data_IF_298023800202
#
_entry.id   IF_298023800202
#
_cell.length_a   1.000
_cell.length_b   1.000
_cell.length_c   1.000
_cell.angle_alpha   90.00
_cell.angle_beta   90.00
_cell.angle_gamma   90.00
#
_symmetry.space_group_name_H-M   'P 1'
#
loop_
_entity.id
_entity.type
_entity.pdbx_description
1 polymer ?
#
# COMPACT_ATOMS: atom_id res chain seq x y z
N UNK A 1 -1.37 -13.91 19.20
CA UNK A 1 -0.99 -15.30 18.99
C UNK A 1 0.22 -15.38 20.65
N UNK A 2 0.12 -16.59 20.90
CA UNK A 2 1.25 -16.70 21.87
C UNK A 2 2.22 -17.57 22.01
N UNK A 3 3.63 -16.59 22.76
CA UNK A 3 4.62 -16.83 22.38
C UNK A 3 5.26 -17.95 23.32
N UNK A 4 6.11 -18.65 23.01
CA UNK A 4 7.41 -19.77 24.30
C UNK A 4 7.66 -18.90 24.66
N UNK A 5 8.01 -18.85 26.16
CA UNK A 5 8.85 -17.93 26.96
C UNK A 5 10.20 -18.31 26.85
N UNK A 6 10.45 -19.76 25.96
CA UNK A 6 11.92 -20.36 26.49
C UNK A 6 12.60 -19.67 25.05
N UNK A 7 12.03 -19.49 23.68
CA UNK A 7 12.69 -19.95 22.66
C UNK A 7 12.40 -18.06 22.01
N UNK A 8 11.13 -17.07 22.38
CA UNK A 8 9.83 -16.11 22.08
C UNK A 8 9.82 -16.37 20.58
N UNK A 9 9.17 -17.68 20.19
CA UNK A 9 8.45 -18.01 18.90
C UNK A 9 7.53 -18.31 19.31
N UNK A 10 6.50 -17.98 18.34
CA UNK A 10 5.10 -18.24 18.44
C UNK A 10 5.02 -19.64 18.52
N UNK A 11 3.59 -20.40 19.74
CA UNK A 11 3.11 -21.40 19.96
C UNK A 11 1.99 -21.63 18.95
N UNK A 12 2.02 -23.03 18.46
CA UNK A 12 1.56 -23.71 17.21
C UNK A 12 0.64 -24.40 18.30
N UNK A 13 -0.21 -25.40 17.21
CA UNK A 13 -1.62 -25.88 17.89
C UNK A 13 -1.52 -27.12 16.44
N UNK A 14 -1.32 -28.37 16.71
CA UNK A 14 -0.53 -29.43 17.37
C UNK A 14 0.73 -28.53 18.39
N UNK A 15 1.34 -28.86 19.01
CA UNK A 15 2.56 -28.46 19.41
C UNK A 15 4.00 -29.56 18.21
N UNK A 16 4.97 -28.46 17.89
CA UNK A 16 5.75 -29.31 17.07
C UNK A 16 5.48 -29.31 15.65
N UNK A 17 3.82 -29.16 15.28
CA UNK A 17 3.93 -29.00 13.91
C UNK A 17 4.07 -27.28 13.37
N UNK A 18 5.14 -27.12 12.24
CA UNK A 18 5.19 -25.84 11.80
C UNK A 18 4.35 -25.46 10.91
N UNK A 19 3.20 -26.27 10.67
CA UNK A 19 2.21 -25.70 9.54
C UNK A 19 1.10 -25.68 10.75
N UNK A 20 1.02 -26.05 12.68
CA UNK A 20 -0.33 -26.13 13.44
C UNK A 20 -0.42 -24.60 13.24
N UNK A 21 -2.13 -24.34 13.92
CA UNK A 21 -2.57 -22.92 14.21
C UNK A 21 -1.58 -22.18 14.86
N UNK A 22 -1.75 -20.69 14.92
CA UNK A 22 -1.10 -19.93 15.89
C UNK A 22 -2.26 -19.88 17.21
N UNK A 23 -1.38 -20.84 18.22
CA UNK A 23 -2.09 -20.30 19.86
C UNK A 23 -2.31 -19.06 19.93
N UNK A 24 -3.92 -18.63 20.53
CA UNK A 24 -4.65 -17.36 20.73
C UNK A 24 -4.12 -16.47 19.60
N UNK A 25 -4.11 -16.79 18.33
CA UNK A 25 -4.62 -16.21 16.94
C UNK A 25 -5.60 -16.16 16.36
N UNK A 26 -6.35 -15.31 16.29
CA UNK A 26 -7.16 -15.19 15.48
C UNK A 26 -7.33 -14.98 13.74
N UNK A 27 -7.52 -16.03 12.92
CA UNK A 27 -7.47 -15.65 11.47
C UNK A 27 -8.88 -15.34 11.15
N UNK A 28 -9.20 -14.34 9.92
CA UNK A 28 -10.50 -13.92 10.30
C UNK A 28 -10.11 -13.15 8.32
N UNK A 29 -11.27 -14.06 7.89
CA UNK A 29 -11.70 -13.15 6.01
C UNK A 29 -11.71 -12.05 6.49
N UNK A 30 -11.86 -11.12 7.38
CA UNK A 30 -12.81 -9.90 7.17
C UNK A 30 -13.08 -8.80 6.77
N UNK A 31 -11.43 -8.77 6.50
CA UNK A 31 -11.16 -7.65 6.10
C UNK A 31 -11.31 -7.89 4.18
N UNK A 32 -10.98 -9.10 3.97
CA UNK A 32 -11.14 -9.47 2.47
C UNK A 32 -12.66 -9.09 1.74
N UNK A 33 -13.71 -9.90 2.89
CA UNK A 33 -15.13 -9.84 3.21
C UNK A 33 -15.43 -7.97 2.90
N UNK A 34 -15.02 -7.77 3.77
CA UNK A 34 -15.07 -5.80 3.53
C UNK A 34 -14.93 -5.66 2.16
N UNK A 35 -13.48 -6.11 1.67
CA UNK A 35 -13.04 -5.42 0.27
C UNK A 35 -14.14 -5.92 -0.82
N UNK A 36 -14.41 -7.18 -0.71
CA UNK A 36 -15.55 -7.72 -1.66
C UNK A 36 -16.68 -7.12 -1.77
N UNK A 37 -17.06 -6.51 -0.71
CA UNK A 37 -18.46 -6.06 -0.32
C UNK A 37 -18.72 -4.74 -1.05
N UNK A 38 -16.87 -3.81 -1.27
CA UNK A 38 -17.39 -2.71 -1.82
C UNK A 38 -17.32 -2.39 -3.39
N UNK A 39 -18.68 -1.93 -3.98
CA UNK A 39 -19.06 -1.86 -5.14
C UNK A 39 -17.81 -1.24 -6.44
N UNK A 40 -16.82 -0.64 -5.76
CA UNK A 40 -15.69 0.20 -6.03
C UNK A 40 -14.01 -0.96 -6.97
N UNK A 41 -14.47 -2.09 -5.95
CA UNK A 41 -13.30 -2.92 -5.89
C UNK A 41 -13.70 -4.68 -6.19
N UNK A 42 -15.04 -4.62 -6.16
CA UNK A 42 -15.48 -6.18 -6.27
C UNK A 42 -15.22 -6.71 -7.18
N UNK A 43 -15.16 -6.17 -7.85
CA UNK A 43 -14.06 -6.79 -9.89
C UNK A 43 -12.65 -7.41 -9.31
N UNK A 44 -12.04 -6.66 -8.88
CA UNK A 44 -10.74 -6.80 -8.39
C UNK A 44 -10.33 -7.75 -7.25
N UNK A 45 -11.36 -7.86 -6.47
CA UNK A 45 -11.22 -9.19 -5.77
C UNK A 45 -11.96 -10.23 -5.57
N UNK A 46 -10.65 -11.51 -5.23
CA UNK A 46 -11.21 -12.71 -5.32
C UNK A 46 -9.97 -13.33 -5.83
N UNK A 47 -10.24 -14.67 -5.57
CA UNK A 47 -8.68 -15.77 -6.02
C UNK A 47 -8.20 -15.28 -7.29
N UNK A 48 -6.53 -15.94 -8.01
CA UNK A 48 -6.33 -15.52 -9.29
C UNK A 48 -6.82 -14.62 -9.76
N UNK A 49 -6.82 -13.47 -8.90
CA UNK A 49 -6.63 -12.02 -9.78
C UNK A 49 -5.20 -10.86 -9.46
N UNK A 50 -4.50 -11.31 -10.74
CA UNK A 50 -3.46 -10.93 -10.62
C UNK A 50 -3.58 -9.29 -11.05
N UNK A 51 -2.25 -9.10 -10.76
CA UNK A 51 -1.78 -7.33 -10.61
C UNK A 51 -1.71 -6.73 -11.97
N UNK A 52 -1.98 -5.63 -12.50
CA UNK A 52 -2.03 -4.92 -13.53
C UNK A 52 -2.76 -5.57 -14.73
N UNK A 53 -3.40 -4.83 -15.66
CA UNK A 53 -4.30 -5.53 -17.39
C UNK A 53 -3.04 -6.55 -17.98
N UNK A 54 -2.15 -7.11 -18.36
CA UNK A 54 -1.16 -7.24 -18.72
C UNK A 54 -0.97 -8.76 -17.40
N UNK A 55 -0.87 -10.26 -18.47
CA UNK A 55 0.24 -11.39 -17.55
C UNK A 55 1.28 -10.82 -16.74
N UNK A 56 0.89 -11.98 -15.62
CA UNK A 56 2.50 -11.52 -14.65
C UNK A 56 3.49 -12.38 -15.30
N UNK A 57 4.56 -11.90 -15.31
CA UNK A 57 5.80 -12.60 -16.24
C UNK A 57 6.36 -13.45 -15.77
N UNK A 58 5.99 -14.20 -14.24
CA UNK A 58 6.48 -15.25 -13.96
C UNK A 58 5.17 -16.11 -13.44
N UNK A 59 3.87 -15.73 -14.52
CA UNK A 59 2.78 -16.94 -14.54
C UNK A 59 2.29 -16.22 -15.96
N UNK A 60 2.68 -16.20 -17.06
CA UNK A 60 2.39 -15.56 -18.72
C UNK A 60 1.09 -16.55 -18.80
N UNK A 61 0.41 -17.62 -18.12
CA UNK A 61 -0.37 -18.26 -18.67
C UNK A 61 -1.69 -17.82 -17.76
N UNK A 62 -1.80 -16.58 -16.90
CA UNK A 62 -2.28 -15.90 -16.40
C UNK A 62 -3.08 -14.59 -16.90
N UNK A 63 -4.00 -14.07 -16.97
CA UNK A 63 -4.16 -12.85 -17.24
C UNK A 63 -4.55 -11.81 -15.61
N UNK A 64 -3.78 -10.74 -16.71
CA UNK A 64 -3.74 -9.43 -15.67
C UNK A 64 -5.22 -9.20 -15.44
N UNK A 65 -6.03 -8.64 -14.31
CA UNK A 65 -6.65 -8.46 -13.93
C UNK A 65 -7.33 -7.24 -13.23
N UNK A 66 -5.91 -6.60 -12.74
CA UNK A 66 -6.18 -5.33 -11.99
C UNK A 66 -6.74 -6.07 -10.40
N UNK A 67 -6.05 -7.05 -10.24
CA UNK A 67 -6.46 -7.57 -8.87
C UNK A 67 -6.52 -6.69 -7.56
N UNK A 68 -6.28 -6.83 -6.66
CA UNK A 68 -6.17 -5.61 -5.50
C UNK A 68 -4.80 -6.45 -4.69
N UNK A 69 -4.55 -5.44 -4.31
CA UNK A 69 -3.10 -5.37 -3.59
C UNK A 69 -2.91 -4.00 -2.30
N UNK A 70 -2.68 -4.43 -1.44
CA UNK A 70 -2.46 -3.57 -0.25
C UNK A 70 -0.61 -3.38 -0.16
N UNK A 71 -0.41 -2.37 -0.82
CA UNK A 71 1.16 -1.85 -0.11
C UNK A 71 1.18 -0.70 0.94
N UNK A 72 0.22 -0.08 1.10
CA UNK A 72 -0.02 1.27 1.76
C UNK A 72 -0.67 0.94 3.20
N UNK A 73 0.09 0.74 4.35
CA UNK A 73 -1.15 1.10 5.99
C UNK A 73 -0.98 1.98 6.58
N UNK A 74 -2.29 2.76 7.21
CA UNK A 74 -1.61 3.92 8.44
C UNK A 74 -2.83 3.32 9.16
N UNK A 75 -2.75 3.89 10.17
CA UNK A 75 -3.64 4.19 11.05
C UNK A 75 -3.59 5.78 11.80
N UNK A 76 -5.27 6.18 11.59
CA UNK A 76 -5.39 7.74 12.06
C UNK A 76 -6.85 7.73 12.44
N UNK A 77 -6.95 8.10 13.97
CA UNK A 77 -8.39 8.83 14.20
C UNK A 77 -9.33 7.27 14.54
N UNK A 78 -8.33 6.34 14.81
CA UNK A 78 -9.55 5.05 15.02
C UNK A 78 -10.07 4.74 13.71
N UNK A 79 -8.85 4.90 12.73
CA UNK A 79 -9.44 4.24 11.48
C UNK A 79 -8.41 3.24 10.87
N UNK A 80 -8.09 2.61 10.42
CA UNK A 80 -7.20 1.60 9.53
C UNK A 80 -7.48 2.22 7.84
N UNK A 81 -6.41 2.48 7.54
CA UNK A 81 -6.22 2.86 5.71
C UNK A 81 -5.36 1.99 4.90
N UNK A 82 -6.12 0.94 3.80
CA UNK A 82 -5.48 0.17 3.11
C UNK A 82 -5.19 1.32 1.83
N UNK A 83 -4.09 1.48 1.79
CA UNK A 83 -3.71 2.40 0.43
C UNK A 83 -3.35 1.10 -1.03
N UNK A 84 -3.55 0.67 -2.08
CA UNK A 84 -4.45 -0.20 -2.50
C UNK A 84 -2.79 0.51 -4.18
N UNK A 85 -2.00 -0.60 -4.17
CA UNK A 85 -1.35 -0.30 -5.55
C UNK A 85 -2.18 -0.49 -6.54
N UNK A 86 -2.73 -1.61 -6.44
CA UNK A 86 -3.81 -2.20 -7.54
C UNK A 86 -4.83 -2.09 -7.06
N UNK A 87 -6.49 -1.73 -8.07
CA UNK A 87 -5.54 -1.41 -8.65
C UNK A 87 -5.71 -0.03 -9.31
N UNK A 88 -5.40 0.38 -10.44
CA UNK A 88 -5.06 1.39 -11.53
C UNK A 88 -5.38 1.32 -11.87
N UNK A 89 -6.80 2.82 -12.03
CA UNK A 89 -7.97 2.36 -13.02
C UNK A 89 -8.09 4.04 -13.82
N UNK A 90 -8.49 4.01 -14.83
CA UNK A 90 -8.38 5.23 -15.81
C UNK A 90 -9.61 6.16 -15.31
N UNK A 91 -9.15 7.40 -15.05
CA UNK A 91 -10.27 8.43 -14.72
C UNK A 91 -11.41 8.77 -15.96
N UNK A 92 -13.12 8.55 -15.56
CA UNK A 92 -13.97 8.81 -16.34
C UNK A 92 -13.67 10.15 -17.30
N UNK A 93 -12.99 10.06 -18.80
CA UNK A 93 -12.93 11.33 -19.95
C UNK A 93 -11.42 11.60 -19.63
N UNK A 94 -10.11 10.97 -19.29
CA UNK A 94 -9.12 11.63 -19.07
C UNK A 94 -7.99 10.82 -19.05
N UNK A 95 -6.64 11.38 -19.43
CA UNK A 95 -5.35 10.55 -19.31
C UNK A 95 -4.62 10.35 -17.95
N UNK A 96 -5.57 10.50 -16.89
CA UNK A 96 -5.10 9.98 -15.36
C UNK A 96 -5.45 8.77 -15.19
N UNK A 97 -4.68 8.35 -13.84
CA UNK A 97 -4.88 6.77 -13.29
C UNK A 97 -5.33 7.41 -11.92
N UNK A 98 -6.47 6.67 -11.49
CA UNK A 98 -6.37 6.81 -9.84
C UNK A 98 -6.41 5.43 -9.21
N UNK A 99 -5.72 5.70 -7.95
CA UNK A 99 -5.54 4.68 -6.70
C UNK A 99 -6.66 4.90 -6.26
N UNK A 100 -6.82 3.54 -5.36
CA UNK A 100 -8.06 3.61 -3.74
C UNK A 100 -7.36 3.57 -2.69
N UNK A 101 -8.31 3.82 -1.69
CA UNK A 101 -7.82 3.98 -0.45
C UNK A 101 -8.88 2.95 0.37
N UNK A 102 -9.16 2.00 0.93
CA UNK A 102 -9.82 1.30 1.45
C UNK A 102 -9.53 2.27 3.09
N UNK A 103 -10.25 2.76 4.16
CA UNK A 103 -10.84 3.23 5.05
C UNK A 103 -11.61 2.22 6.06
N UNK A 104 -11.52 1.52 6.97
CA UNK A 104 -12.02 1.21 7.84
C UNK A 104 -12.35 1.41 9.40
N UNK A 105 -13.27 1.65 10.17
CA UNK A 105 -13.28 1.34 12.26
C UNK A 105 -12.18 0.51 12.31
N UNK A 106 -11.24 0.39 12.71
CA UNK A 106 -9.85 -0.35 13.41
C UNK A 106 -10.63 -1.18 14.69
N UNK A 107 -11.16 -0.77 15.38
CA UNK A 107 -11.89 -1.71 16.62
C UNK A 107 -12.85 -2.40 16.09
N UNK A 108 -13.75 -1.93 14.90
CA UNK A 108 -14.92 -2.46 14.80
C UNK A 108 -14.12 -3.99 13.67
N UNK A 109 -13.13 -3.57 12.40
CA UNK A 109 -12.14 -4.84 12.13
C UNK A 109 -11.47 -5.97 12.89
N UNK A 110 -11.33 -5.74 13.97
CA UNK A 110 -10.74 -6.94 14.57
C UNK A 110 -11.48 -7.39 15.48
N UNK A 111 -12.35 -6.71 16.48
CA UNK A 111 -13.55 -6.83 17.67
C UNK A 111 -14.82 -7.41 17.42
N UNK A 112 -15.12 -7.08 15.93
CA UNK A 112 -16.36 -7.45 15.03
C UNK A 112 -17.53 -6.14 14.96
N UNK A 113 -18.67 -6.24 14.35
CA UNK A 113 -19.55 -5.00 14.58
C UNK A 113 -19.61 -4.45 13.07
N UNK A 114 -19.81 -3.29 12.75
CA UNK A 114 -20.23 -2.29 11.54
C UNK A 114 -18.66 -1.81 10.99
N UNK A 115 -17.76 -2.38 9.93
CA UNK A 115 -16.98 -1.70 9.58
C UNK A 115 -16.70 -0.08 9.09
N UNK A 116 -17.71 0.25 8.76
CA UNK A 116 -17.94 1.76 8.26
C UNK A 116 -16.75 1.66 7.32
N UNK A 117 -16.84 1.17 6.53
CA UNK A 117 -15.88 0.71 5.31
C UNK A 117 -16.73 1.74 3.73
N UNK A 118 -14.64 2.91 3.55
CA UNK A 118 -15.33 3.78 2.38
C UNK A 118 -14.16 3.38 1.54
N UNK A 119 -14.39 3.84 0.06
CA UNK A 119 -13.55 3.81 -0.33
C UNK A 119 -13.26 5.13 -1.35
N UNK A 120 -12.05 5.66 -1.07
CA UNK A 120 -11.86 7.02 -1.81
C UNK A 120 -10.82 6.52 -2.81
N UNK A 121 -11.25 7.39 -3.85
CA UNK A 121 -10.36 7.38 -4.87
C UNK A 121 -9.52 8.73 -4.89
N UNK A 122 -7.99 8.64 -5.54
CA UNK A 122 -6.95 9.17 -5.76
C UNK A 122 -6.98 9.38 -6.79
N UNK A 123 -6.26 10.83 -7.36
CA UNK A 123 -5.41 11.40 -8.65
C UNK A 123 -4.03 10.86 -8.15
N UNK A 124 -3.74 10.01 -8.35
CA UNK A 124 -2.33 9.89 -8.23
C UNK A 124 -1.15 10.05 -9.23
N UNK A 125 -1.69 10.56 -10.67
CA UNK A 125 -1.12 10.57 -11.79
C UNK A 125 -1.05 9.37 -12.55
N UNK A 126 -1.15 9.53 -14.43
CA UNK A 126 -1.43 8.37 -14.62
C UNK A 126 -0.33 7.40 -14.55
N UNK A 127 -0.73 6.01 -14.34
CA UNK A 127 -0.07 4.71 -14.13
C UNK A 127 0.55 4.34 -12.67
N UNK A 128 0.07 5.20 -12.14
CA UNK A 128 0.64 5.07 -10.51
C UNK A 128 -0.44 4.45 -9.58
N UNK A 129 0.74 3.43 -8.66
CA UNK A 129 -0.78 2.75 -7.50
C UNK A 129 0.11 3.40 -6.35
N UNK A 130 -0.54 3.03 -4.96
CA UNK A 130 -0.06 3.53 -3.80
C UNK A 130 0.69 2.59 -3.38
N UNK A 131 2.47 2.63 -2.88
CA UNK A 131 3.50 1.65 -3.01
C UNK A 131 3.71 1.65 -1.63
N UNK A 132 3.33 2.75 -0.66
CA UNK A 132 3.33 3.05 0.71
C UNK A 132 2.44 4.03 1.51
N UNK A 133 1.81 4.48 2.43
CA UNK A 133 1.28 5.61 3.22
C UNK A 133 1.91 5.20 4.77
N UNK A 134 1.98 6.42 5.29
CA UNK A 134 2.51 6.63 6.83
C UNK A 134 1.43 8.19 7.15
N UNK A 135 0.91 8.00 8.22
CA UNK A 135 0.63 9.08 8.83
C UNK A 135 1.12 9.59 9.06
N UNK A 136 1.12 11.17 9.57
CA UNK A 136 1.35 12.48 9.95
C UNK A 136 0.21 13.30 11.03
N UNK A 137 0.61 14.45 11.14
CA UNK A 137 -0.28 14.86 12.51
C UNK A 137 -1.89 15.28 12.16
N UNK A 138 -1.19 16.05 10.56
CA UNK A 138 -2.38 16.69 9.69
C UNK A 138 -3.09 15.48 8.61
N UNK A 139 -2.64 14.76 8.69
CA UNK A 139 -2.95 13.59 7.24
C UNK A 139 -2.21 12.06 7.05
N UNK A 140 -2.16 12.04 5.81
CA UNK A 140 -1.57 10.90 5.00
C UNK A 140 -0.43 11.06 4.49
N UNK A 141 0.77 10.60 4.38
CA UNK A 141 1.53 11.06 3.18
C UNK A 141 1.58 9.56 2.24
N UNK A 142 1.31 9.72 1.03
CA UNK A 142 1.07 8.54 0.48
C UNK A 142 2.79 8.67 -0.77
N UNK A 143 3.35 7.79 -0.61
CA UNK A 143 3.99 7.07 -1.89
C UNK A 143 3.57 6.31 -3.15
N UNK A 144 4.02 7.18 -3.98
CA UNK A 144 2.71 6.49 -5.19
C UNK A 144 3.96 6.46 -6.17
N UNK A 145 4.02 5.60 -6.98
CA UNK A 145 4.64 4.75 -8.01
C UNK A 145 4.00 4.17 -9.07
N UNK A 146 4.89 3.61 -10.09
CA UNK A 146 4.40 2.77 -11.62
C UNK A 146 3.05 1.97 -11.34
N UNK A 147 2.53 1.51 -12.21
CA UNK A 147 1.62 -0.04 -11.94
C UNK A 147 2.39 -0.94 -12.41
N UNK A 148 2.08 -2.02 -12.52
CA UNK A 148 2.47 -3.56 -12.46
C UNK A 148 2.47 -3.23 -14.43
N UNK A 149 2.22 -2.41 -15.05
CA UNK A 149 2.11 -2.71 -16.59
C UNK A 149 4.15 -2.51 -17.09
N UNK A 150 4.61 -3.49 -17.73
CA UNK A 150 6.37 -3.49 -17.97
C UNK A 150 6.41 -1.42 -18.68
N UNK A 151 5.42 -1.40 -19.82
CA UNK A 151 5.91 -0.21 -20.27
C UNK A 151 5.13 1.19 -19.27
N UNK A 152 5.29 0.99 -18.14
CA UNK A 152 4.91 1.84 -16.97
C UNK A 152 6.05 2.56 -15.97
N UNK A 153 7.38 1.60 -16.05
CA UNK A 153 8.51 1.79 -15.28
C UNK A 153 9.10 2.94 -15.22
N UNK A 154 8.55 3.60 -16.62
CA UNK A 154 9.51 5.15 -16.56
C UNK A 154 9.22 6.06 -15.88
N UNK A 155 7.72 5.84 -15.43
CA UNK A 155 7.03 7.29 -14.89
C UNK A 155 6.99 7.57 -14.07
N UNK A 156 8.30 6.66 -12.79
CA UNK A 156 8.77 7.29 -11.71
C UNK A 156 8.04 7.38 -10.69
N UNK A 157 8.44 7.96 -9.41
CA UNK A 157 7.59 8.00 -7.92
C UNK A 157 7.08 9.50 -7.42
N UNK A 158 6.34 9.55 -6.67
CA UNK A 158 5.86 10.63 -6.49
C UNK A 158 5.43 10.77 -4.72
N UNK A 159 5.86 12.03 -3.84
CA UNK A 159 5.35 11.89 -2.59
C UNK A 159 4.28 12.86 -2.63
N UNK A 160 3.32 12.73 -2.10
CA UNK A 160 1.69 13.83 -1.68
C UNK A 160 1.50 13.09 -0.34
N UNK A 161 0.26 14.71 0.06
CA UNK A 161 -0.38 14.75 1.16
C UNK A 161 -1.85 14.63 0.91
N UNK A 162 -2.42 13.89 1.57
CA UNK A 162 -3.85 13.65 1.91
C UNK A 162 -4.55 14.16 2.86
N UNK A 163 -5.35 14.73 3.27
CA UNK A 163 -6.13 15.22 4.53
C UNK A 163 -6.80 13.86 5.26
N UNK A 164 -6.84 12.94 4.78
CA UNK A 164 -7.75 11.71 5.21
C UNK A 164 -9.03 11.36 5.00
N UNK A 165 -9.54 12.89 5.01
CA UNK A 165 -11.40 12.78 4.51
C UNK A 165 -11.73 11.86 2.89
N UNK A 166 -12.85 11.12 3.33
CA UNK A 166 -13.61 10.54 2.28
C UNK A 166 -14.13 11.14 1.56
N UNK A 167 -13.97 11.07 0.50
CA UNK A 167 -14.97 11.75 -0.80
C UNK A 167 -15.52 10.88 -1.86
N UNK A 168 -17.08 11.04 -1.95
CA UNK A 168 -17.53 10.06 -3.14
C UNK A 168 -17.04 10.47 -4.76
N UNK A 169 -16.19 11.67 -4.84
CA UNK A 169 -15.50 12.04 -5.95
C UNK A 169 -13.84 11.96 -5.92
N UNK A 170 -13.37 11.86 -6.90
CA UNK A 170 -11.68 11.82 -6.69
C UNK A 170 -11.21 13.04 -6.34
N UNK A 171 -10.27 12.56 -5.51
CA UNK A 171 -9.54 13.68 -4.51
C UNK A 171 -8.09 13.47 -4.91
N UNK A 172 -8.19 15.26 -5.42
CA UNK A 172 -6.60 15.33 -5.65
C UNK A 172 -6.12 15.59 -4.63
N UNK A 173 -4.73 14.69 -4.50
CA UNK A 173 -3.61 14.81 -2.61
C UNK A 173 -2.81 15.99 -3.64
N UNK A 174 -2.33 16.78 -2.58
CA UNK A 174 -1.33 17.82 -2.45
C UNK A 174 0.07 16.93 -3.03
N UNK A 175 0.44 17.05 -3.83
CA UNK A 175 1.78 17.00 -4.67
C UNK A 175 2.90 17.42 -3.91
N UNK A 176 3.93 16.99 -3.24
CA UNK A 176 5.15 17.85 -2.24
C UNK A 176 6.12 17.50 -2.96
N UNK A 177 6.43 16.58 -3.63
CA UNK A 177 7.69 15.79 -4.47
C UNK A 177 7.87 15.15 -5.44
N UNK A 178 8.13 14.93 -6.56
CA UNK A 178 8.94 13.98 -7.52
C UNK A 178 10.10 13.23 -7.04
N UNK A 179 10.24 12.08 -7.09
CA UNK A 179 11.60 11.74 -6.31
C UNK A 179 12.56 11.70 -7.40
N UNK A 180 13.69 12.22 -7.18
CA UNK A 180 14.46 12.22 -8.38
C UNK A 180 15.83 11.10 -7.94
N UNK A 181 15.57 10.40 -8.56
CA UNK A 181 16.39 8.74 -7.98
C UNK A 181 17.64 8.46 -9.26
N UNK A 182 17.58 9.43 -10.11
CA UNK A 182 18.76 9.54 -11.06
C UNK A 182 20.61 9.41 -10.84
N UNK A 183 20.26 9.83 -9.71
CA UNK A 183 22.22 9.51 -8.68
C UNK A 183 22.63 8.63 -8.05
N UNK A 184 21.18 7.42 -7.78
CA UNK A 184 21.43 6.83 -7.09
C UNK A 184 22.50 5.49 -8.11
N UNK A 185 23.61 4.95 -7.44
CA UNK A 185 24.05 3.96 -7.99
C UNK A 185 24.51 2.37 -7.45
N UNK A 186 23.54 1.78 -7.91
CA UNK A 186 23.36 0.39 -7.69
C UNK A 186 24.84 -0.52 -7.51
N UNK A 187 24.66 -1.37 -6.39
CA UNK A 187 25.46 -2.37 -5.64
C UNK A 187 25.40 -3.43 -6.41
N UNK A 188 26.56 -4.49 -6.62
CA UNK A 188 26.47 -5.21 -7.03
C UNK A 188 24.93 -6.25 -6.13
N UNK A 189 25.01 -6.59 -5.35
CA UNK A 189 23.88 -6.98 -4.92
C UNK A 189 22.15 -6.41 -5.13
N UNK A 190 22.56 -5.54 -5.42
CA UNK A 190 21.05 -4.77 -5.43
C UNK A 190 20.37 -4.97 -7.07
N UNK A 191 19.50 -5.66 -7.44
CA UNK A 191 18.61 -5.81 -8.62
C UNK A 191 17.55 -4.69 -8.86
N UNK A 192 16.81 -3.92 -8.63
CA UNK A 192 16.10 -2.77 -8.84
C UNK A 192 16.08 -1.93 -8.17
N UNK A 193 15.43 0.00 -8.41
CA UNK A 193 15.47 0.72 -7.34
C UNK A 193 14.35 0.96 -7.30
N UNK A 194 13.55 0.51 -6.49
CA UNK A 194 11.94 -0.01 -6.44
C UNK A 194 11.31 0.89 -5.32
N UNK A 195 10.89 1.98 -5.02
CA UNK A 195 10.83 2.77 -3.78
C UNK A 195 8.89 1.61 -3.00
N UNK A 196 8.66 1.24 -1.93
CA UNK A 196 8.12 0.63 -1.18
C UNK A 196 7.95 0.63 0.10
N UNK A 197 8.73 1.44 0.61
CA UNK A 197 8.45 1.81 1.59
C UNK A 197 8.78 3.12 2.49
N UNK A 198 8.25 3.76 2.67
CA UNK A 198 8.26 5.20 3.79
C UNK A 198 8.10 5.11 5.14
N UNK A 199 9.18 5.94 5.87
CA UNK A 199 8.97 6.23 7.41
C UNK A 199 9.34 7.86 7.86
N UNK A 200 8.29 8.26 8.56
CA UNK A 200 8.83 10.01 9.04
C UNK A 200 9.74 9.66 10.16
N UNK A 201 10.90 10.31 9.49
CA UNK A 201 12.10 10.60 10.50
C UNK A 201 11.60 11.85 11.55
N UNK A 202 10.94 12.41 10.90
CA UNK A 202 10.86 14.16 11.62
C UNK A 202 9.61 14.80 10.62
N UNK A 203 9.04 15.59 11.59
CA UNK A 203 8.01 16.46 11.17
C UNK A 203 8.44 17.90 11.88
N UNK A 204 8.55 18.60 11.48
CA UNK A 204 8.60 20.03 12.20
C UNK A 204 7.17 20.66 10.89
N UNK A 205 7.06 22.24 11.55
CA UNK A 205 6.00 22.83 10.53
C UNK A 205 6.68 23.09 9.39
N UNK A 206 7.62 22.98 8.84
CA UNK A 206 8.11 23.49 7.50
C UNK A 206 8.41 22.02 6.72
N UNK A 207 8.91 20.59 7.04
CA UNK A 207 9.29 19.81 6.83
C UNK A 207 8.98 18.84 7.27
N UNK A 208 8.95 17.71 6.18
CA UNK A 208 9.10 15.87 6.92
C UNK A 208 10.53 15.91 6.30
N UNK A 209 11.58 14.97 7.41
CA UNK A 209 12.26 14.16 7.23
C UNK A 209 12.07 12.95 7.18
N UNK A 210 11.94 11.95 5.81
CA UNK A 210 11.69 10.48 5.74
C UNK A 210 12.31 10.09 5.16
N UNK A 211 12.77 8.46 5.66
CA UNK A 211 13.35 7.26 5.16
C UNK A 211 12.67 6.65 4.19
N UNK A 212 13.19 6.71 3.13
CA UNK A 212 12.35 5.68 1.82
C UNK A 212 13.44 4.00 1.70
N UNK A 213 12.72 2.99 1.66
CA UNK A 213 12.85 1.77 1.44
C UNK A 213 12.45 0.98 -0.15
N UNK A 214 13.37 0.32 -0.63
CA UNK A 214 13.21 0.24 -1.85
C UNK A 214 12.95 -1.67 -2.07
N UNK A 215 11.92 -2.23 -2.13
CA UNK A 215 12.10 -3.24 -2.80
C UNK A 215 13.46 -3.96 -3.57
N UNK A 216 13.97 -4.60 -3.89
CA UNK A 216 15.18 -5.70 -4.56
C UNK A 216 16.36 -4.37 -4.43
N UNK A 217 16.68 -3.75 -3.48
CA UNK A 217 18.36 -3.54 -2.77
C UNK A 217 18.82 -3.72 -1.54
N UNK A 218 19.93 -4.22 -1.71
CA UNK A 218 20.24 -4.77 -0.50
C UNK A 218 20.00 -3.81 0.70
N UNK A 219 19.76 -4.28 1.71
CA UNK A 219 19.10 -3.76 3.01
C UNK A 219 17.96 -2.98 2.94
N UNK A 220 17.16 -2.90 1.91
CA UNK A 220 16.25 -2.30 1.05
C UNK A 220 16.74 -0.72 0.70
N UNK A 221 18.20 -0.49 0.32
CA UNK A 221 18.59 0.65 0.11
C UNK A 221 18.35 1.86 0.43
N UNK A 222 18.27 2.23 1.80
CA UNK A 222 17.89 3.30 2.63
C UNK A 222 18.08 4.84 1.89
N UNK A 223 17.22 5.39 1.43
CA UNK A 223 17.37 7.00 1.23
C UNK A 223 16.72 7.77 2.19
N UNK A 224 17.44 8.71 2.59
CA UNK A 224 16.39 9.87 3.20
C UNK A 224 16.46 11.14 2.66
N UNK A 225 15.52 11.78 2.85
CA UNK A 225 14.71 13.10 2.02
C UNK A 225 14.42 14.22 3.15
N UNK A 226 14.56 15.00 2.85
CA UNK A 226 14.07 16.40 3.28
C UNK A 226 12.91 16.58 2.44
N UNK A 227 12.04 17.46 2.75
CA UNK A 227 10.38 17.25 1.98
C UNK A 227 9.65 18.60 2.28
N UNK A 228 9.57 19.84 1.85
CA UNK A 228 8.37 20.82 2.35
C UNK A 228 7.04 20.27 2.79
N UNK A 229 6.71 20.96 3.41
CA UNK A 229 5.07 20.80 3.90
C UNK A 229 3.71 21.47 3.22
#
# INVERSE_FOLDING_TARGET
>A
FRLDPATGRALRSPANNPAGALVDYLDTSRLWDILQAQPALAAHVGERKCLGSEPPSKAPSLAGQQGVNIEGLAVQGGRLYFGLRGPVLSESGGVGSVGSVLAVNADALFAGGEPQAAVTRIALGAHRGIRDMVAVKNGLLLLAGPDDSAANKGVGWTLAWWDGKHSEQTVTPKVLAALDLSGVKLRGCDEELKPEAITVLEETPQTYKLLVLSDGMCDGGPLAFTIAR
#
